data_IF_538052584404
#
_entry.id   IF_538052584404
#
_cell.length_a   1.000
_cell.length_b   1.000
_cell.length_c   1.000
_cell.angle_alpha   90.00
_cell.angle_beta   90.00
_cell.angle_gamma   90.00
#
_symmetry.space_group_name_H-M   'P 1'
#
loop_
_entity.id
_entity.type
_entity.pdbx_description
1 polymer ?
#
# COMPACT_ATOMS: atom_id res chain seq x y z
N UNK A 1 7.32 -14.91 6.02
CA UNK A 1 7.52 -13.14 6.23
C UNK A 1 6.17 -13.24 6.79
N UNK A 2 5.61 -13.13 7.64
CA UNK A 2 4.20 -12.50 8.03
C UNK A 2 4.27 -11.46 8.07
N UNK A 3 2.74 -11.23 7.44
CA UNK A 3 2.43 -9.75 7.78
C UNK A 3 2.35 -8.78 9.00
N UNK A 4 2.25 -9.68 10.29
CA UNK A 4 2.42 -8.95 11.13
C UNK A 4 4.05 -8.06 11.67
N UNK A 5 4.93 -9.10 10.98
CA UNK A 5 6.40 -8.61 10.90
C UNK A 5 6.41 -6.99 10.10
N UNK A 6 5.80 -7.19 9.42
CA UNK A 6 6.11 -5.70 8.64
C UNK A 6 5.22 -4.90 8.96
N UNK A 7 4.28 -5.06 9.84
CA UNK A 7 3.05 -3.68 10.18
C UNK A 7 4.13 -2.97 11.05
N UNK A 8 4.43 -3.83 12.51
CA UNK A 8 5.69 -3.23 13.68
C UNK A 8 7.31 -2.45 13.03
N UNK A 9 7.75 -3.45 11.60
CA UNK A 9 8.56 -2.88 10.90
C UNK A 9 8.25 -1.59 10.83
N UNK A 10 7.05 -1.01 9.69
CA UNK A 10 6.85 0.55 9.33
C UNK A 10 6.65 1.22 10.59
N UNK A 11 6.25 0.65 11.56
CA UNK A 11 6.04 1.79 12.65
C UNK A 11 7.50 2.49 12.96
N UNK A 12 8.41 1.59 13.18
CA UNK A 12 9.37 1.90 13.99
C UNK A 12 10.25 2.72 12.92
N UNK A 13 9.95 2.63 11.57
CA UNK A 13 10.57 3.76 10.68
C UNK A 13 9.82 4.66 10.42
N UNK A 14 8.93 4.67 10.93
CA UNK A 14 7.83 6.31 11.83
C UNK A 14 8.21 6.85 12.50
N UNK A 15 8.59 6.13 13.72
CA UNK A 15 8.79 7.04 14.93
C UNK A 15 9.92 7.20 15.06
N UNK A 16 11.19 6.53 13.82
CA UNK A 16 12.37 7.16 13.70
C UNK A 16 12.52 8.59 12.48
N UNK A 17 11.22 9.07 12.23
CA UNK A 17 10.95 10.14 11.66
C UNK A 17 11.23 9.82 10.07
N UNK A 18 10.92 8.68 9.61
CA UNK A 18 10.78 8.39 8.42
C UNK A 18 9.64 8.67 7.23
N UNK A 19 9.33 8.93 6.61
CA UNK A 19 7.61 9.12 6.05
C UNK A 19 7.78 7.91 4.96
N UNK A 20 7.23 7.48 5.05
CA UNK A 20 6.52 5.96 4.50
C UNK A 20 5.54 6.36 3.08
N UNK A 21 6.02 5.77 2.37
CA UNK A 21 5.23 5.80 0.80
C UNK A 21 5.05 4.59 0.50
N UNK A 22 3.86 4.08 0.04
CA UNK A 22 3.05 2.98 -0.16
C UNK A 22 2.95 2.69 -1.65
N UNK A 23 3.61 1.44 -2.72
CA UNK A 23 3.88 1.45 -4.17
C UNK A 23 2.66 0.40 -4.24
N UNK A 24 1.63 0.11 -5.06
CA UNK A 24 1.11 -0.52 -5.89
C UNK A 24 1.07 -0.86 -7.28
N UNK A 25 1.57 -2.04 -7.75
CA UNK A 25 1.46 -2.69 -9.59
C UNK A 25 -0.06 -2.77 -9.61
N UNK A 26 -0.75 -2.73 -8.82
CA UNK A 26 -3.08 -2.68 -9.27
C UNK A 26 -2.83 -1.56 -9.98
N UNK A 27 -3.70 -2.07 -10.94
CA UNK A 27 -4.96 -0.95 -12.10
C UNK A 27 -5.18 0.24 -11.19
N UNK A 28 -5.25 1.25 -11.63
CA UNK A 28 -5.47 2.79 -10.78
C UNK A 28 -6.91 2.53 -10.75
N UNK A 29 -8.09 1.83 -11.32
CA UNK A 29 -9.47 1.85 -11.14
C UNK A 29 -9.71 1.43 -9.92
N UNK A 30 -8.30 0.14 -9.17
CA UNK A 30 -8.48 -0.24 -7.92
C UNK A 30 -7.62 0.62 -6.85
N UNK A 31 -7.10 1.91 -7.32
CA UNK A 31 -6.82 2.59 -6.33
C UNK A 31 -7.15 2.61 -4.89
N UNK A 32 -8.77 3.16 -5.65
CA UNK A 32 -9.33 3.06 -4.22
C UNK A 32 -9.55 2.09 -3.28
N UNK A 33 -9.67 1.10 -3.66
CA UNK A 33 -9.65 -0.45 -2.65
C UNK A 33 -8.42 -0.80 -2.01
N UNK A 34 -7.35 -0.34 -2.70
CA UNK A 34 -5.83 -0.60 -1.73
C UNK A 34 -6.07 0.45 -0.57
N UNK A 35 -6.48 1.83 -1.00
CA UNK A 35 -6.69 2.65 0.00
C UNK A 35 -7.34 2.47 1.14
N UNK A 36 -8.70 2.03 0.92
CA UNK A 36 -9.32 1.49 1.73
C UNK A 36 -8.98 0.56 2.47
N UNK A 37 -8.72 -0.46 2.05
CA UNK A 37 -7.51 -1.63 2.74
C UNK A 37 -6.45 -1.70 3.50
N UNK A 38 -5.83 -0.53 2.99
CA UNK A 38 -4.68 -0.05 4.09
C UNK A 38 -5.19 0.92 5.49
N UNK A 39 -6.08 1.22 5.24
CA UNK A 39 -6.66 2.36 5.95
C UNK A 39 -7.01 1.25 7.20
N UNK A 40 -7.63 0.16 6.64
CA UNK A 40 -8.54 -0.80 7.88
C UNK A 40 -7.36 -1.87 8.31
N UNK A 41 -6.56 -1.60 7.67
CA UNK A 41 -5.74 -2.95 8.09
C UNK A 41 -4.97 -2.58 9.82
N UNK A 42 -5.56 -3.56 10.62
CA UNK A 42 -5.36 -3.73 11.80
C UNK A 42 -4.72 -4.82 12.26
N UNK A 43 -3.35 -4.79 12.63
CA UNK A 43 -2.92 -5.86 13.04
C UNK A 43 -2.24 -5.95 14.51
N UNK A 44 -2.85 -7.14 15.22
CA UNK A 44 -2.36 -6.81 17.06
C UNK A 44 -2.90 -5.65 17.76
N UNK A 45 -4.20 -4.75 17.22
CA UNK A 45 -4.67 -3.84 17.34
C UNK A 45 -3.49 -2.34 16.90
N UNK A 46 -2.46 -2.68 16.04
CA UNK A 46 -1.66 -1.48 15.49
C UNK A 46 -2.22 -1.17 14.15
N UNK A 47 -3.09 0.05 13.84
CA UNK A 47 -2.80 0.47 12.33
C UNK A 47 -1.67 0.64 11.46
N UNK A 48 -1.91 0.57 10.62
CA UNK A 48 -0.95 1.13 9.74
C UNK A 48 -0.61 2.53 9.55
N UNK A 49 0.69 3.48 9.92
CA UNK A 49 1.45 4.36 9.76
C UNK A 49 0.77 4.99 8.41
N UNK A 50 0.07 6.51 8.24
CA UNK A 50 0.02 7.10 7.28
C UNK A 50 0.89 7.43 6.33
N UNK A 51 0.52 7.32 5.12
CA UNK A 51 1.49 7.82 3.90
C UNK A 51 0.90 7.79 2.66
N UNK A 52 0.91 8.28 1.48
CA UNK A 52 0.47 8.53 0.13
C UNK A 52 0.70 7.13 -0.70
N UNK A 53 0.01 6.36 -1.31
CA UNK A 53 0.05 5.48 -2.14
C UNK A 53 -0.06 6.09 -3.91
N UNK A 54 0.92 5.36 -4.34
CA UNK A 54 1.63 5.64 -5.56
C UNK A 54 0.83 4.23 -6.50
N UNK A 55 0.83 4.92 -7.40
CA UNK A 55 0.02 3.54 -8.37
C UNK A 55 1.07 3.61 -9.46
N UNK A 56 1.85 2.49 -9.46
CA UNK A 56 2.67 2.65 -11.18
C UNK A 56 1.93 2.16 -12.05
N UNK A 57 2.62 2.78 -13.45
CA UNK A 57 2.07 2.75 -14.51
C UNK A 57 2.03 1.73 -15.45
N UNK A 58 2.72 0.20 -15.14
CA UNK A 58 3.21 -0.41 -15.07
C UNK A 58 2.02 -1.70 -15.41
N UNK A 59 0.41 -1.06 -14.37
CA UNK A 59 0.00 -1.68 -14.16
C UNK A 59 -1.47 -1.72 -14.65
N UNK A 60 -1.20 -0.32 -15.73
CA UNK A 60 -2.15 0.56 -16.41
C UNK A 60 -2.82 0.30 -17.78
N UNK A 61 -1.08 -0.07 -18.51
CA UNK A 61 -0.70 0.13 -19.69
C UNK A 61 -0.97 -1.59 -20.25
N UNK A 62 -0.57 -2.75 -19.61
CA UNK A 62 -0.77 -4.06 -20.06
C UNK A 62 -2.18 -4.15 -20.07
N UNK A 63 -3.29 -4.16 -19.05
CA UNK A 63 -4.28 -4.57 -18.52
C UNK A 63 -5.65 -3.54 -20.08
N UNK A 64 -4.92 -2.06 -20.47
CA UNK A 64 -5.78 -1.55 -21.50
C UNK A 64 -5.36 -2.36 -23.13
N UNK A 65 -4.38 -2.70 -23.17
CA UNK A 65 -3.69 -3.75 -24.42
C UNK A 65 -4.53 -5.36 -24.33
N UNK A 66 -4.87 -5.95 -23.09
CA UNK A 66 -5.49 -6.99 -23.37
C UNK A 66 -6.86 -7.40 -23.08
N UNK A 67 -7.57 -5.77 -23.77
CA UNK A 67 -8.95 -6.32 -23.66
C UNK A 67 -9.22 -5.36 -24.68
N UNK A 68 -7.98 -5.34 -25.28
CA UNK A 68 -8.61 -4.53 -27.10
C UNK A 68 -8.17 -6.02 -28.17
#
# INVERSE_FOLDING_TARGET
MDLTFCCTLLWIFQENGYQLLFQSARAIVQAYLTRSFLNNLKQDGKALPNGPVVISPDGLFPALYREG
#
